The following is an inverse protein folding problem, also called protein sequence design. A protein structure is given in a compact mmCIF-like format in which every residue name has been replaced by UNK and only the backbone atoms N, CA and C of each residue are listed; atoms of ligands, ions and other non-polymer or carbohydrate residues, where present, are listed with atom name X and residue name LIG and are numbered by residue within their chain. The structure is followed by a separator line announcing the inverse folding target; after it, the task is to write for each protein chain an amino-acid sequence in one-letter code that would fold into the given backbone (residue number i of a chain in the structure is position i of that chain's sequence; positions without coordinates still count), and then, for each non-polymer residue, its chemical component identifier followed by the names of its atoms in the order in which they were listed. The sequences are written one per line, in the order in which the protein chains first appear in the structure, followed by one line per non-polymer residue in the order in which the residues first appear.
data_IF_708984348454
#
_entry.id   IF_708984348454
#
_cell.length_a   1.000
_cell.length_b   1.000
_cell.length_c   1.000
_cell.angle_alpha   90.00
_cell.angle_beta   90.00
_cell.angle_gamma   90.00
#
_symmetry.space_group_name_H-M   'P 1'
#
loop_
_entity.id
_entity.type
_entity.pdbx_description
1 polymer ?
#
# COMPACT_ATOMS: atom_id res chain seq x y z
N UNK A 1 12.78 4.36 3.25
CA UNK A 1 12.74 4.14 2.20
C UNK A 1 11.79 2.98 2.19
N UNK A 2 10.99 2.08 1.63
CA UNK A 2 10.11 1.01 2.00
C UNK A 2 11.09 -0.29 1.34
N UNK A 3 11.04 -1.25 2.70
CA UNK A 3 12.61 -2.10 2.78
C UNK A 3 11.28 -3.68 2.51
N UNK A 4 11.30 -4.41 1.81
CA UNK A 4 10.71 -5.65 1.17
C UNK A 4 11.37 -6.81 1.78
N UNK A 5 11.02 -7.49 1.98
CA UNK A 5 11.26 -9.20 2.63
C UNK A 5 11.47 -9.61 0.93
N UNK A 6 12.49 -10.43 0.03
CA UNK A 6 12.91 -10.48 -0.72
C UNK A 6 11.34 -10.84 -1.70
N UNK A 7 11.22 -11.05 -2.77
CA UNK A 7 10.05 -11.66 -3.26
C UNK A 7 8.31 -10.98 -2.97
N UNK A 8 8.42 -9.83 -1.72
CA UNK A 8 7.33 -9.22 -1.45
C UNK A 8 7.10 -8.03 -2.12
N UNK A 9 7.81 -7.71 -2.79
CA UNK A 9 8.11 -6.24 -3.49
C UNK A 9 7.22 -6.42 -4.79
N UNK A 10 7.69 -7.56 -5.55
CA UNK A 10 7.30 -8.15 -6.56
C UNK A 10 5.58 -8.97 -6.69
N UNK A 11 5.02 -9.19 -5.64
CA UNK A 11 4.06 -9.28 -5.36
C UNK A 11 3.26 -8.36 -5.10
N UNK A 12 3.35 -7.71 -4.36
CA UNK A 12 2.57 -6.35 -4.20
C UNK A 12 2.52 -5.21 -5.19
N UNK A 13 3.60 -5.44 -6.31
CA UNK A 13 3.51 -4.66 -7.49
C UNK A 13 2.38 -5.11 -8.75
N UNK A 14 2.24 -6.79 -8.22
CA UNK A 14 1.52 -7.61 -9.08
C UNK A 14 0.61 -7.50 -8.97
N UNK A 15 -0.16 -7.04 -7.33
CA UNK A 15 -1.91 -6.68 -6.70
C UNK A 15 -1.78 -5.19 -6.84
N UNK A 16 -0.91 -4.53 -7.61
CA UNK A 16 -1.51 -2.75 -7.61
C UNK A 16 -1.18 -2.11 -6.26
N UNK A 17 -0.47 -2.67 -5.17
CA UNK A 17 -0.31 -2.17 -4.09
C UNK A 17 0.78 -1.25 -4.20
N UNK A 18 1.55 -1.40 -5.12
CA UNK A 18 2.35 -0.16 -5.10
C UNK A 18 2.38 0.69 -6.57
N UNK A 19 2.81 2.00 -5.99
CA UNK A 19 2.71 2.99 -7.01
C UNK A 19 4.25 4.00 -6.91
N UNK A 20 4.48 4.82 -7.86
CA UNK A 20 5.43 5.71 -7.50
C UNK A 20 4.66 7.19 -7.39
N UNK A 21 5.31 7.84 -6.36
CA UNK A 21 4.87 9.47 -6.17
C UNK A 21 5.21 10.31 -7.32
N UNK A 22 4.95 11.39 -7.40
CA UNK A 22 5.35 12.45 -8.00
C UNK A 22 7.36 12.80 -8.12
N UNK A 23 7.40 12.35 -7.12
CA UNK A 23 9.42 12.21 -6.71
C UNK A 23 9.76 11.03 -7.43
N UNK A 24 9.34 10.19 -7.41
CA UNK A 24 9.63 8.75 -8.05
C UNK A 24 10.00 7.98 -6.83
N UNK A 25 9.36 8.24 -5.55
CA UNK A 25 9.23 6.83 -4.90
C UNK A 25 8.61 6.19 -4.36
N UNK A 26 8.86 5.23 -3.94
CA UNK A 26 7.90 3.84 -4.10
C UNK A 26 6.97 4.09 -3.03
N UNK A 27 5.52 3.87 -3.23
CA UNK A 27 4.49 3.99 -1.84
C UNK A 27 4.09 3.00 -2.26
N UNK A 28 3.02 2.86 -0.76
CA UNK A 28 1.66 2.24 -0.93
C UNK A 28 0.76 3.09 -1.91
N UNK A 29 -0.21 2.53 -3.02
CA UNK A 29 -1.00 3.50 -3.38
C UNK A 29 -2.14 4.49 -2.81
N UNK A 30 -2.27 5.27 -3.05
CA UNK A 30 -3.20 6.12 -2.12
C UNK A 30 -2.44 6.60 -0.68
N UNK A 31 -0.96 6.71 -0.57
CA UNK A 31 -0.51 7.05 0.17
C UNK A 31 0.67 7.98 0.05
N UNK A 32 1.51 8.69 1.19
CA UNK A 32 2.43 9.51 0.94
C UNK A 32 3.84 8.38 1.04
N UNK A 33 5.17 9.25 1.16
CA UNK A 33 6.08 8.09 1.25
C UNK A 33 6.35 7.90 2.83
N UNK A 34 5.80 9.10 3.76
CA UNK A 34 6.08 9.08 5.64
C UNK A 34 5.02 8.18 6.08
N UNK A 35 3.65 7.97 5.08
CA UNK A 35 2.69 6.71 5.73
C UNK A 35 2.61 5.28 4.66
N UNK A 36 3.21 5.83 3.32
CA UNK A 36 4.11 3.91 3.32
C UNK A 36 5.16 3.34 4.06
N UNK A 37 6.15 4.32 4.44
CA UNK A 37 7.14 3.78 5.76
C UNK A 37 6.81 3.20 7.07
N UNK A 38 5.76 4.17 7.56
CA UNK A 38 5.20 4.07 8.70
C UNK A 38 3.77 2.84 8.76
N UNK A 39 3.26 2.38 7.69
CA UNK A 39 2.39 1.44 7.62
C UNK A 39 2.89 0.13 7.18
N UNK A 40 4.45 0.02 6.34
CA UNK A 40 5.47 -1.44 6.25
C UNK A 40 5.45 -1.52 7.43
N UNK A 41 6.04 -0.59 8.28
CA UNK A 41 6.54 -0.99 9.74
C UNK A 41 5.82 -1.28 11.33
N UNK A 42 4.61 -0.93 10.80
CA UNK A 42 2.97 -1.23 11.63
C UNK A 42 2.78 -2.64 11.06
N UNK A 43 2.74 -2.91 9.62
CA UNK A 43 2.18 -4.55 9.59
C UNK A 43 3.75 -5.11 9.59
N UNK A 44 4.70 -5.40 9.47
CA UNK A 44 5.72 -5.77 9.78
C UNK A 44 5.36 -6.38 12.03
N UNK A 45 5.47 -5.47 12.41
CA UNK A 45 5.60 -5.42 13.73
C UNK A 45 4.00 -6.18 13.98
N UNK A 46 3.14 -6.22 13.53
CA UNK A 46 1.86 -6.82 13.70
C UNK A 46 1.88 -8.31 13.32
N UNK A 47 2.71 -8.84 12.14
CA UNK A 47 2.62 -9.68 11.60
C UNK A 47 3.73 -10.89 12.62
N UNK A 48 5.28 -10.05 13.37
CA UNK A 48 5.60 -10.59 14.12
C UNK A 48 5.07 -10.31 16.06
N UNK A 49 3.56 -10.04 15.73
CA UNK A 49 3.10 -10.25 17.58
C UNK A 49 3.21 -9.18 18.92
N UNK A 50 4.28 -7.55 17.80
CA UNK A 50 4.53 -6.48 18.82
C UNK A 50 4.48 -5.06 18.45
N UNK A 51 3.54 -5.40 18.07
CA UNK A 51 2.47 -3.98 18.12
C UNK A 51 1.53 -3.71 18.91
N UNK A 52 2.27 -2.39 19.71
CA UNK A 52 0.64 -1.78 20.67
C UNK A 52 -0.25 -1.13 20.44
N UNK A 53 -1.33 -2.04 20.57
CA UNK A 53 -2.54 -1.19 19.99
C UNK A 53 -3.18 -0.55 20.58
N UNK A 54 -2.47 0.14 21.92
CA UNK A 54 -3.49 1.37 22.83
C UNK A 54 -3.43 2.56 22.71
N UNK A 55 -2.49 2.59 21.55
CA UNK A 55 -1.54 4.23 21.26
C UNK A 55 -2.48 5.39 20.27
N UNK A 56 -3.47 4.30 19.47
CA UNK A 56 -4.09 4.65 18.81
C UNK A 56 -3.49 4.38 17.16
N UNK A 57 -2.43 3.76 17.31
CA UNK A 57 -1.87 3.08 16.39
C UNK A 57 -2.87 2.02 15.15
N UNK A 58 -3.81 1.93 15.73
CA UNK A 58 -4.64 0.68 15.35
C UNK A 58 -5.74 1.54 14.26
N UNK A 59 -6.03 2.86 14.78
CA UNK A 59 -6.99 3.71 14.49
C UNK A 59 -6.72 4.18 12.69
N UNK A 60 -4.71 4.35 13.10
CA UNK A 60 -4.27 5.33 11.89
C UNK A 60 -4.27 4.34 11.00
N UNK A 61 -3.84 2.58 11.69
CA UNK A 61 -3.71 1.64 10.21
C UNK A 61 -5.30 1.64 9.74
N UNK A 62 -6.26 1.23 10.28
CA UNK A 62 -7.22 1.18 9.68
C UNK A 62 -7.60 2.39 8.74
N UNK A 63 -7.58 3.56 8.47
CA UNK A 63 -7.68 4.50 8.13
C UNK A 63 -6.19 4.63 6.89
N UNK A 64 -5.42 4.29 7.31
CA UNK A 64 -4.20 3.71 6.08
C UNK A 64 -5.13 2.99 4.69
N UNK A 65 -5.44 1.91 6.22
CA UNK A 65 -5.64 0.46 4.93
C UNK A 65 -6.92 1.12 4.00
N UNK A 66 -7.98 1.49 4.69
CA UNK A 66 -9.05 1.49 4.05
C UNK A 66 -9.01 2.28 2.62
N UNK A 67 -8.23 3.59 2.80
CA UNK A 67 -7.90 4.39 1.58
C UNK A 67 -6.86 3.72 0.63
N UNK A 68 -5.60 3.09 1.47
CA UNK A 68 -4.98 2.27 0.55
C UNK A 68 -5.62 1.45 -0.77
N UNK A 69 -6.80 0.62 0.02
CA UNK A 69 -7.71 -0.74 -1.01
C UNK A 69 -8.68 0.15 -1.73
N UNK A 70 -9.24 1.13 -1.18
CA UNK A 70 -10.05 2.17 -2.13
C UNK A 70 -9.12 2.53 -3.41
N UNK A 71 -8.02 3.10 -3.28
CA UNK A 71 -7.33 3.51 -4.53
C UNK A 71 -6.59 2.71 -5.60
N UNK A 72 -6.00 1.39 -4.34
CA UNK A 72 -5.80 -0.38 -5.57
C UNK A 72 -6.63 -0.18 -6.30
N UNK A 73 -8.22 -0.25 -5.77
CA UNK A 73 -9.33 -0.67 -6.61
C UNK A 73 -9.71 -0.01 -7.88
N UNK A 74 -9.34 1.61 -7.62
CA UNK A 74 -9.34 2.46 -8.48
C UNK A 74 -8.33 2.48 -9.82
N UNK A 75 -7.09 2.21 -9.23
CA UNK A 75 -5.97 1.40 -10.29
C UNK A 75 -6.22 0.19 -10.67
N UNK A 76 -6.75 -0.64 -9.83
CA UNK A 76 -7.20 -1.80 -11.39
C UNK A 76 -8.71 -1.35 -11.87
N UNK A 77 -9.35 -0.89 -11.54
CA UNK A 77 -10.23 -0.28 -12.62
C UNK A 77 -10.07 0.48 -13.13
N UNK A 78 -9.23 0.93 -13.60
CA UNK A 78 -8.78 1.70 -14.69
C UNK A 78 -7.83 1.58 -15.62
N UNK A 79 -7.56 0.10 -15.09
CA UNK A 79 -6.55 -1.02 -16.18
C UNK A 79 -7.26 -1.46 -16.95
N UNK A 80 -8.66 -2.03 -15.99
CA UNK A 80 -9.42 -3.17 -17.00
C UNK A 80 -10.26 -2.20 -17.75
N UNK A 81 -10.77 -0.93 -17.14
CA UNK A 81 -11.20 -0.43 -18.75
C UNK A 81 -10.26 0.18 -19.70
N UNK A 82 -8.78 0.24 -19.55
CA UNK A 82 -8.26 0.57 -20.79
C UNK A 82 -7.70 -0.18 -21.35
N UNK A 83 -7.95 -1.85 -21.18
CA UNK A 83 -8.20 -2.63 -21.94
C UNK A 83 -9.35 -3.12 -22.54
N UNK A 84 -10.21 -2.67 -22.47
CA UNK A 84 -11.70 -2.93 -23.53
C UNK A 84 -11.26 -2.62 -24.75
N UNK A 85 -10.94 -3.74 -25.55
CA UNK A 85 -11.17 -3.69 -27.52
C UNK A 85 -12.22 -2.79 -27.79
N UNK A 86 -11.74 -1.80 -29.06
CA UNK A 86 -12.34 -1.20 -29.68
C UNK A 86 -13.15 -1.85 -30.74
N UNK A 87 -14.65 -1.96 -30.42
CA UNK A 87 -15.23 -2.70 -31.64
C UNK A 87 -15.34 -1.86 -33.13
#
# INVERSE_FOLDING_TARGET
MLEFQPGARAYLMEIRALSTDGDHNEVFVGMTVKESVWYQNYLEESFNGKTDRSDGSQEKYLALHDRHEEARQAAIAAESHSQKPAN
#
